data_IF_679801786318
#
_entry.id   IF_679801786318
#
_cell.length_a   1.000
_cell.length_b   1.000
_cell.length_c   1.000
_cell.angle_alpha   90.00
_cell.angle_beta   90.00
_cell.angle_gamma   90.00
#
_symmetry.space_group_name_H-M   'P 1'
#
loop_
_entity.id
_entity.type
_entity.pdbx_description
1 polymer ?
#
# COMPACT_ATOMS: atom_id res chain seq x y z
N UNK A 1 -23.69 -4.15 17.51
CA UNK A 1 -23.39 -3.39 16.45
C UNK A 1 -22.09 -3.32 16.03
N UNK A 2 -22.05 -3.55 15.17
CA UNK A 2 -20.99 -3.57 14.03
C UNK A 2 -21.01 -1.72 13.86
N UNK A 3 -20.24 -1.32 14.59
CA UNK A 3 -19.33 -0.34 14.75
C UNK A 3 -18.88 0.08 13.09
N UNK A 4 -18.67 0.71 12.59
CA UNK A 4 -18.57 1.24 11.05
C UNK A 4 -17.08 1.68 11.18
N UNK A 5 -16.08 0.77 11.76
CA UNK A 5 -14.57 0.83 11.99
C UNK A 5 -14.08 1.41 11.03
N UNK A 6 -13.71 3.03 11.09
CA UNK A 6 -12.92 3.78 10.36
C UNK A 6 -11.31 4.03 10.54
N UNK A 7 -10.51 3.34 9.84
CA UNK A 7 -8.96 3.33 10.20
C UNK A 7 -8.32 3.79 9.02
N UNK A 8 -7.36 4.89 9.20
CA UNK A 8 -6.10 5.43 7.88
C UNK A 8 -4.84 5.31 8.47
N UNK A 9 -3.61 5.02 7.95
CA UNK A 9 -2.73 5.31 8.59
C UNK A 9 -1.76 5.33 6.88
N UNK A 10 -0.86 5.97 7.16
CA UNK A 10 0.25 6.37 6.30
C UNK A 10 1.55 6.62 7.12
N UNK A 11 2.27 5.85 6.64
CA UNK A 11 4.07 5.80 6.86
C UNK A 11 4.71 6.13 5.49
N UNK A 12 5.70 7.40 5.39
CA UNK A 12 5.95 7.60 4.55
C UNK A 12 7.63 7.51 5.17
N UNK A 13 8.81 6.89 4.17
CA UNK A 13 10.24 6.31 4.14
C UNK A 13 10.48 7.27 2.90
N UNK A 14 11.86 8.06 3.76
CA UNK A 14 12.36 8.88 2.19
C UNK A 14 14.32 8.64 3.13
N UNK A 15 14.65 7.97 1.91
CA UNK A 15 16.23 7.43 1.84
C UNK A 15 16.87 7.89 0.69
N UNK A 16 17.80 9.35 0.53
CA UNK A 16 18.81 9.35 -0.67
C UNK A 16 17.59 9.59 -2.09
N UNK A 17 16.67 10.54 -2.45
CA UNK A 17 16.30 10.94 -3.07
C UNK A 17 14.92 9.63 -3.26
N UNK A 18 15.35 8.68 -2.77
CA UNK A 18 13.94 7.67 -2.57
C UNK A 18 12.55 7.62 -1.64
N UNK A 19 11.72 7.67 -2.29
CA UNK A 19 10.74 7.83 -1.15
C UNK A 19 9.41 6.59 -1.18
N UNK A 20 8.58 6.15 -0.20
CA UNK A 20 8.17 5.21 -0.10
C UNK A 20 6.97 5.55 0.56
N UNK A 21 5.94 5.28 -0.20
CA UNK A 21 4.49 5.76 0.96
C UNK A 21 3.72 4.56 1.10
N UNK A 22 3.14 4.05 2.36
CA UNK A 22 2.77 2.71 2.81
C UNK A 22 1.60 3.58 3.50
N UNK A 23 -0.04 2.84 2.79
CA UNK A 23 -1.03 3.77 3.47
C UNK A 23 -1.88 1.98 3.61
N UNK A 24 -2.49 2.50 4.80
CA UNK A 24 -3.96 1.55 5.02
C UNK A 24 -4.93 2.44 5.04
N UNK A 25 -6.32 1.74 4.65
CA UNK A 25 -7.36 2.37 4.86
C UNK A 25 -8.48 1.34 5.23
N UNK A 26 -9.42 1.21 6.15
CA UNK A 26 -9.86 0.03 6.35
C UNK A 26 -11.89 1.57 6.57
N UNK A 27 -12.33 0.73 5.62
CA UNK A 27 -13.81 1.74 5.80
C UNK A 27 -14.65 0.42 5.62
N UNK A 28 -15.37 0.56 6.59
CA UNK A 28 -17.06 -0.43 6.21
C UNK A 28 -16.81 -1.51 6.40
N UNK A 29 -15.06 -2.25 7.34
CA UNK A 29 -14.69 -3.58 7.33
C UNK A 29 -14.10 -3.89 6.36
N UNK A 30 -14.20 -2.95 5.19
CA UNK A 30 -12.93 -3.20 3.50
C UNK A 30 -11.85 -2.68 3.84
N UNK A 31 -10.74 -3.47 4.25
CA UNK A 31 -9.26 -2.88 4.24
C UNK A 31 -8.75 -3.26 3.37
N UNK A 32 -7.36 -2.16 3.01
CA UNK A 32 -6.73 -2.33 1.85
C UNK A 32 -5.51 -1.78 2.19
N UNK A 33 -4.31 -1.97 1.59
CA UNK A 33 -2.95 -1.49 1.81
C UNK A 33 -2.59 -1.56 0.63
N UNK A 34 -1.85 0.11 0.19
CA UNK A 34 -1.21 0.28 -0.96
C UNK A 34 0.88 0.75 -0.55
N UNK A 35 1.42 0.24 -1.57
CA UNK A 35 2.44 0.62 -1.47
C UNK A 35 2.52 1.42 -2.76
N UNK A 36 3.15 2.73 -2.47
CA UNK A 36 3.81 3.43 -3.46
C UNK A 36 5.36 3.79 -3.40
N UNK A 37 6.09 3.82 -4.42
CA UNK A 37 7.54 4.08 -4.60
C UNK A 37 7.33 5.40 -5.59
N UNK A 38 8.51 6.06 -5.47
CA UNK A 38 8.76 7.47 -5.98
C UNK A 38 10.88 7.57 -5.55
N UNK A 39 10.97 8.62 -6.72
CA UNK A 39 12.30 8.76 -7.35
C UNK A 39 12.47 9.64 -7.36
N UNK A 40 13.35 10.90 -6.66
CA UNK A 40 13.10 12.30 -7.15
C UNK A 40 11.72 12.74 -6.71
N UNK A 41 11.09 13.55 -8.11
CA UNK A 41 9.73 13.47 -7.84
C UNK A 41 8.64 13.39 -8.67
N UNK A 42 9.82 11.76 -9.37
CA UNK A 42 8.81 10.47 -10.38
C UNK A 42 7.86 10.02 -9.73
N UNK A 43 6.97 9.03 -9.88
CA UNK A 43 6.11 8.10 -9.51
C UNK A 43 6.93 7.03 -10.48
N UNK A 44 6.77 5.80 -9.65
CA UNK A 44 7.62 4.43 -10.28
C UNK A 44 6.52 3.44 -10.38
N UNK A 45 5.29 3.69 -9.15
CA UNK A 45 4.42 2.47 -9.13
C UNK A 45 3.90 2.42 -7.87
N UNK A 46 2.87 1.73 -8.40
CA UNK A 46 1.96 1.51 -6.59
C UNK A 46 1.08 -0.03 -6.48
N UNK A 47 1.23 -0.26 -5.77
CA UNK A 47 0.69 -1.70 -5.49
C UNK A 47 -0.13 -1.79 -4.70
N UNK A 48 -1.30 -1.96 -4.96
CA UNK A 48 -2.37 -2.38 -3.93
C UNK A 48 -3.33 -4.04 -3.77
N UNK A 49 -3.12 -3.84 -2.56
CA UNK A 49 -3.88 -5.02 -2.15
C UNK A 49 -5.05 -5.18 -0.78
N UNK A 50 -5.71 -5.94 -1.01
CA UNK A 50 -6.68 -6.71 0.16
C UNK A 50 -5.85 -6.68 1.47
N UNK A 51 -6.16 -6.48 2.56
CA UNK A 51 -6.09 -6.59 4.13
C UNK A 51 -7.02 -8.24 4.76
N UNK A 52 -6.56 -9.39 5.17
CA UNK A 52 -6.87 -10.33 5.59
C UNK A 52 -8.22 -10.12 6.55
N UNK A 53 -9.00 -10.18 6.77
CA UNK A 53 -10.40 -10.25 8.04
C UNK A 53 -9.34 -10.06 9.33
N UNK A 54 -8.73 -11.02 9.39
CA UNK A 54 -7.77 -11.01 10.71
C UNK A 54 -7.32 -10.18 11.17
N UNK A 55 -6.34 -9.70 9.93
CA UNK A 55 -5.28 -9.02 10.09
C UNK A 55 -6.17 -7.38 10.89
N UNK A 56 -7.30 -7.51 9.30
CA UNK A 56 -8.08 -5.92 10.17
C UNK A 56 -8.25 -5.89 11.40
N UNK A 57 -8.96 -7.40 12.13
CA UNK A 57 -8.94 -7.72 13.52
C UNK A 57 -8.12 -6.78 14.54
N UNK A 58 -6.69 -7.45 14.37
CA UNK A 58 -5.70 -7.06 14.53
C UNK A 58 -5.27 -5.81 15.07
N UNK A 59 -5.36 -4.84 13.92
CA UNK A 59 -5.11 -3.79 13.31
C UNK A 59 -6.59 -2.86 14.45
N UNK A 60 -7.82 -3.21 14.67
CA UNK A 60 -8.65 -2.76 15.24
C UNK A 60 -8.55 -2.67 16.66
N UNK A 61 -7.64 -4.05 16.96
CA UNK A 61 -7.48 -3.77 18.14
C UNK A 61 -6.05 -3.66 18.98
N UNK A 62 -5.39 -1.94 17.59
CA UNK A 62 -4.40 -1.22 18.01
C UNK A 62 -2.76 -2.43 18.32
N UNK A 63 -2.77 -3.74 17.48
CA UNK A 63 -1.60 -4.17 17.21
C UNK A 63 -1.10 -4.23 16.11
N UNK A 64 0.19 -4.50 16.43
CA UNK A 64 0.85 -4.56 14.93
C UNK A 64 0.87 -5.91 14.61
N UNK A 65 0.65 -5.93 13.09
CA UNK A 65 0.95 -7.52 11.97
C UNK A 65 2.34 -6.95 11.23
N UNK A 66 2.70 -7.95 11.56
CA UNK A 66 4.04 -8.16 11.35
C UNK A 66 4.13 -8.72 9.53
N UNK A 67 4.85 -8.02 8.10
CA UNK A 67 4.77 -8.21 7.31
C UNK A 67 3.71 -8.27 6.25
N UNK A 68 2.98 -6.92 7.18
CA UNK A 68 1.31 -6.66 6.41
C UNK A 68 1.79 -6.32 5.07
N UNK A 69 2.88 -5.49 4.68
CA UNK A 69 3.49 -5.02 3.35
C UNK A 69 4.08 -6.01 2.62
N UNK A 70 5.01 -7.28 2.79
CA UNK A 70 5.59 -8.50 2.66
C UNK A 70 5.13 -8.59 0.99
N UNK A 71 3.78 -8.91 0.41
CA UNK A 71 3.63 -9.11 -0.40
C UNK A 71 3.36 -7.91 -1.55
N UNK A 72 3.16 -6.92 -0.94
CA UNK A 72 3.42 -5.74 -1.73
C UNK A 72 4.65 -5.22 -2.37
N UNK A 73 4.68 -6.52 -3.42
CA UNK A 73 6.38 -6.34 -4.07
C UNK A 73 5.76 -5.45 -5.58
N UNK A 74 6.19 -4.18 -5.21
CA UNK A 74 6.69 -3.16 -6.59
C UNK A 74 7.90 -3.64 -7.01
N UNK A 75 8.11 -4.00 -8.04
CA UNK A 75 8.89 -4.64 -8.97
C UNK A 75 10.06 -3.76 -9.31
N UNK A 76 11.33 -4.81 -8.36
CA UNK A 76 12.41 -4.36 -9.47
C UNK A 76 12.90 -4.59 -10.68
N UNK A 77 12.55 -3.75 -11.65
CA UNK A 77 13.08 -4.15 -13.30
C UNK A 77 14.60 -4.12 -13.25
N UNK A 78 15.50 -5.03 -12.88
CA UNK A 78 16.62 -5.35 -13.44
C UNK A 78 15.78 -5.30 -15.00
N UNK A 79 16.42 -4.63 -16.14
CA UNK A 79 16.07 -4.62 -17.52
C UNK A 79 14.79 -5.20 -17.86
N UNK A 80 14.42 -4.80 -19.26
CA UNK A 80 13.29 -4.64 -20.25
C UNK A 80 12.09 -4.46 -20.19
N UNK A 81 11.23 -3.78 -20.86
CA UNK A 81 9.94 -3.88 -21.44
C UNK A 81 9.26 -2.75 -21.12
N UNK A 82 8.77 -1.82 -22.07
CA UNK A 82 8.31 -0.81 -22.32
C UNK A 82 6.45 -1.78 -21.97
N UNK A 83 6.39 -1.23 -21.29
CA UNK A 83 4.10 -0.96 -21.73
C UNK A 83 3.28 -0.17 -21.04
N UNK A 84 3.34 0.97 -21.93
CA UNK A 84 2.65 2.12 -22.05
C UNK A 84 1.61 1.66 -22.49
N UNK A 85 0.46 1.41 -21.67
CA UNK A 85 -0.92 0.69 -21.72
C UNK A 85 -1.22 2.39 -21.87
N UNK A 86 -1.93 2.97 -23.22
CA UNK A 86 -2.58 3.92 -23.68
C UNK A 86 -4.15 3.76 -23.10
N UNK A 87 -4.57 4.45 -22.68
CA UNK A 87 -5.87 4.83 -22.54
C UNK A 87 -6.09 5.81 -23.35
N UNK A 88 -7.38 5.24 -24.34
CA UNK A 88 -7.43 6.07 -25.63
C UNK A 88 -8.90 6.44 -24.77
N UNK A 89 -8.98 8.17 -25.03
CA UNK A 89 -10.23 8.64 -24.80
C UNK A 89 -11.60 8.06 -25.06
#
# INVERSE_FOLDING_TARGET
>A
MTNKFTYENTEIKKIGGKKIVRKISIKNGKATKTVSKYHGRKHLGTVKKSIHKDDVKMIGLGKFVKGLFMDCKCGTSGTSGNNKKTRKN
#
